data_IF_745474835550
#
_entry.id   IF_745474835550
#
_cell.length_a   1.000
_cell.length_b   1.000
_cell.length_c   1.000
_cell.angle_alpha   90.00
_cell.angle_beta   90.00
_cell.angle_gamma   90.00
#
_symmetry.space_group_name_H-M   'P 1'
#
loop_
_entity.id
_entity.type
_entity.pdbx_description
1 polymer ?
#
# COMPACT_ATOMS: atom_id res chain seq x y z
N UNK A 1 -14.12 14.99 7.15
CA UNK A 1 -12.76 15.58 6.32
C UNK A 1 -11.48 14.29 6.39
N UNK A 2 -11.16 14.55 5.07
CA UNK A 2 -9.93 13.64 5.22
C UNK A 2 -8.86 13.37 5.87
N UNK A 3 -8.30 11.70 6.32
CA UNK A 3 -7.19 12.23 7.44
C UNK A 3 -5.46 12.77 7.02
N UNK A 4 -5.82 13.45 5.70
CA UNK A 4 -4.74 13.82 4.79
C UNK A 4 -4.86 15.65 5.56
N UNK A 5 -5.94 16.06 5.38
CA UNK A 5 -6.80 17.19 6.18
C UNK A 5 -6.17 17.45 7.72
N UNK A 6 -6.55 16.36 8.46
CA UNK A 6 -6.22 16.44 9.81
C UNK A 6 -5.10 16.28 9.87
N UNK A 7 -4.12 15.49 9.65
CA UNK A 7 -2.87 15.69 9.46
C UNK A 7 -2.28 17.22 8.87
N UNK A 8 -2.11 17.62 7.68
CA UNK A 8 -2.13 18.72 7.42
C UNK A 8 -1.81 19.63 8.39
N UNK A 9 -3.55 20.00 8.53
CA UNK A 9 -3.98 20.82 9.71
C UNK A 9 -3.21 21.06 10.88
N UNK A 10 -2.82 19.77 11.92
CA UNK A 10 -1.67 19.54 12.85
C UNK A 10 -0.36 19.50 12.39
N UNK A 11 -0.10 19.37 11.44
CA UNK A 11 1.37 20.13 11.09
C UNK A 11 1.79 21.56 10.96
N UNK A 12 0.67 22.10 10.16
CA UNK A 12 0.84 23.33 10.30
C UNK A 12 0.46 25.19 11.26
N UNK A 13 -0.49 23.96 12.22
CA UNK A 13 -1.13 24.95 13.34
C UNK A 13 -0.21 24.99 14.47
N UNK A 14 0.75 24.50 14.48
CA UNK A 14 2.28 24.85 15.65
C UNK A 14 2.27 24.13 16.59
N UNK A 15 0.43 23.34 17.57
CA UNK A 15 0.51 22.49 18.06
C UNK A 15 1.08 20.97 17.49
N UNK A 16 1.49 20.72 18.88
CA UNK A 16 2.67 19.45 18.47
C UNK A 16 1.03 18.07 18.51
N UNK A 17 1.03 17.24 18.04
CA UNK A 17 0.24 15.90 17.96
C UNK A 17 0.59 15.12 19.51
N UNK A 18 -0.41 15.24 20.37
CA UNK A 18 0.20 13.66 21.14
C UNK A 18 0.51 12.63 20.34
N UNK A 19 1.11 11.55 20.97
CA UNK A 19 1.19 10.31 20.36
C UNK A 19 0.29 9.61 19.78
N UNK A 20 -0.65 9.64 20.63
CA UNK A 20 -1.70 8.83 20.49
C UNK A 20 -3.13 9.22 19.59
N UNK A 21 -2.70 10.81 18.83
CA UNK A 21 -3.86 11.79 18.15
C UNK A 21 -2.60 11.18 17.00
N UNK A 22 -1.55 11.11 16.53
CA UNK A 22 -0.23 11.05 15.99
C UNK A 22 -0.56 9.95 15.26
N UNK A 23 -0.51 8.12 16.29
CA UNK A 23 -0.98 6.96 15.83
C UNK A 23 -2.16 7.13 15.07
N UNK A 24 -3.07 7.54 15.65
CA UNK A 24 -4.80 7.65 14.75
C UNK A 24 -4.53 7.98 13.45
N UNK A 25 -4.15 8.87 13.54
CA UNK A 25 -4.22 10.10 12.17
C UNK A 25 -3.09 9.40 11.02
N UNK A 26 -1.96 8.56 11.38
CA UNK A 26 -0.98 7.88 10.78
C UNK A 26 -2.21 6.78 9.94
N UNK A 27 -2.67 5.87 10.82
CA UNK A 27 -3.52 4.61 10.70
C UNK A 27 -4.77 4.85 9.69
N UNK A 28 -5.48 6.15 10.06
CA UNK A 28 -6.68 6.41 8.99
C UNK A 28 -5.91 7.44 7.73
N UNK A 29 -4.71 8.21 7.58
CA UNK A 29 -3.93 7.83 6.30
C UNK A 29 -3.20 7.00 5.72
N UNK A 30 -3.10 5.83 6.53
CA UNK A 30 -2.84 4.48 5.75
C UNK A 30 -4.08 3.81 5.36
N UNK A 31 -5.40 3.61 5.73
CA UNK A 31 -6.42 3.51 5.34
C UNK A 31 -6.55 4.17 3.87
N UNK A 32 -6.95 5.64 3.98
CA UNK A 32 -7.23 6.35 2.85
C UNK A 32 -6.52 6.14 1.78
N UNK A 33 -5.02 6.29 2.18
CA UNK A 33 -3.72 5.69 0.74
C UNK A 33 -4.06 4.37 0.27
N UNK A 34 -4.18 3.56 1.24
CA UNK A 34 -4.26 1.75 0.46
C UNK A 34 -5.11 1.44 -0.32
N UNK A 35 -6.72 2.04 0.21
CA UNK A 35 -7.96 2.15 -0.43
C UNK A 35 -7.38 2.91 -2.20
N UNK A 36 -7.18 4.07 -2.00
CA UNK A 36 -6.75 4.79 -3.10
C UNK A 36 -6.02 4.55 -4.19
N UNK A 37 -4.58 3.82 -3.34
CA UNK A 37 -3.69 3.00 -4.13
C UNK A 37 -4.17 1.76 -5.00
N UNK A 38 -5.45 1.24 -3.78
CA UNK A 38 -5.73 -0.26 -4.89
C UNK A 38 -6.66 -0.13 -6.30
N UNK A 39 -7.39 1.18 -5.05
CA UNK A 39 -8.45 1.57 -6.61
C UNK A 39 -7.78 2.41 -8.33
N UNK A 40 -6.55 2.84 -7.92
CA UNK A 40 -5.92 3.17 -9.27
C UNK A 40 -5.01 2.10 -9.76
N UNK A 41 -4.41 0.93 -8.62
CA UNK A 41 -4.03 -0.11 -9.43
C UNK A 41 -4.74 -1.07 -10.40
N UNK A 42 -6.60 -0.93 -10.00
CA UNK A 42 -7.62 -1.32 -10.52
C UNK A 42 -7.50 -0.57 -11.65
N UNK A 43 -7.92 0.57 -11.64
CA UNK A 43 -8.34 1.40 -12.90
C UNK A 43 -7.23 1.45 -13.87
N UNK A 44 -5.95 1.40 -13.48
CA UNK A 44 -4.65 1.15 -14.56
C UNK A 44 -4.78 -0.08 -15.34
N UNK A 45 -4.78 -1.23 -14.37
CA UNK A 45 -5.02 -2.53 -15.04
C UNK A 45 -6.04 -3.00 -15.84
N UNK A 46 -7.28 -2.20 -15.97
CA UNK A 46 -8.08 -2.09 -16.63
C UNK A 46 -8.16 -1.74 -17.53
N UNK A 47 -7.24 -0.10 -17.60
CA UNK A 47 -7.00 0.67 -19.06
C UNK A 47 -5.88 0.01 -19.89
N UNK A 48 -5.42 -0.72 -19.43
CA UNK A 48 -3.71 -0.89 -19.78
C UNK A 48 -3.51 -2.41 -20.52
N UNK A 49 -4.44 -3.39 -19.90
CA UNK A 49 -4.69 -4.72 -20.08
C UNK A 49 -5.66 -5.03 -20.55
N UNK A 50 -6.79 -4.28 -21.11
CA UNK A 50 -8.19 -4.40 -22.06
C UNK A 50 -7.87 -5.68 -22.90
N UNK A 51 -8.48 -6.71 -22.87
CA UNK A 51 -8.88 -7.17 -24.63
C UNK A 51 -8.87 -6.50 -25.92
N UNK A 52 -8.35 -6.30 -27.10
CA UNK A 52 -8.22 -5.47 -28.45
C UNK A 52 -8.93 -6.28 -28.82
N UNK A 53 -9.47 -5.98 -29.97
CA UNK A 53 -10.36 -7.24 -31.08
C UNK A 53 -9.11 -7.08 -32.26
N UNK A 54 -7.97 -6.49 -31.88
CA UNK A 54 -6.45 -7.32 -32.84
C UNK A 54 -5.79 -8.09 -32.17
N UNK A 55 -5.93 -8.19 -30.79
CA UNK A 55 -4.85 -9.21 -30.11
C UNK A 55 -4.74 -10.44 -30.58
N UNK A 56 -3.69 -11.21 -30.43
CA UNK A 56 -3.74 -12.37 -30.89
C UNK A 56 -3.95 -13.36 -29.13
N UNK A 57 -4.48 -14.58 -29.22
CA UNK A 57 -4.36 -15.82 -28.20
C UNK A 57 -3.00 -15.49 -27.26
N UNK A 58 -1.70 -15.32 -28.04
CA UNK A 58 -0.48 -15.04 -27.06
C UNK A 58 -0.59 -13.79 -26.30
N UNK A 59 -1.10 -12.85 -26.84
CA UNK A 59 -1.52 -11.19 -26.22
C UNK A 59 -1.92 -11.32 -25.15
N UNK A 60 -3.19 -12.20 -25.40
CA UNK A 60 -4.70 -12.17 -24.72
C UNK A 60 -3.84 -12.56 -22.92
N UNK A 61 -3.37 -13.59 -23.60
CA UNK A 61 -2.18 -14.99 -22.60
C UNK A 61 -1.46 -13.67 -21.41
N UNK A 62 -0.69 -12.90 -21.96
CA UNK A 62 -0.18 -11.80 -21.56
C UNK A 62 -0.37 -10.73 -21.09
N UNK A 63 -1.70 -10.40 -21.35
CA UNK A 63 -2.32 -9.52 -20.79
C UNK A 63 -3.05 -9.99 -19.71
N UNK A 64 -3.66 -11.04 -19.70
CA UNK A 64 -4.17 -11.64 -18.12
C UNK A 64 -2.92 -11.87 -17.26
N UNK A 65 -1.98 -12.31 -17.51
CA UNK A 65 -1.11 -12.79 -16.40
C UNK A 65 -0.43 -11.42 -15.73
N UNK A 66 -0.43 -10.33 -16.64
CA UNK A 66 -0.19 -8.66 -16.46
C UNK A 66 -0.74 -8.34 -15.52
N UNK A 67 -2.39 -8.43 -16.10
CA UNK A 67 -3.09 -7.90 -15.28
C UNK A 67 -3.81 -8.22 -13.63
N UNK A 68 -3.69 -9.91 -13.67
CA UNK A 68 -3.40 -10.76 -12.35
C UNK A 68 -2.22 -10.18 -11.36
N UNK A 69 -1.35 -9.71 -11.71
CA UNK A 69 -0.35 -9.16 -11.09
C UNK A 69 -0.33 -8.23 -10.73
N UNK A 70 -0.91 -7.32 -11.29
CA UNK A 70 -1.87 -5.75 -11.03
C UNK A 70 -2.89 -5.87 -9.65
N UNK A 71 -3.90 -6.59 -10.26
CA UNK A 71 -4.72 -7.13 -9.22
C UNK A 71 -4.22 -7.52 -7.87
N UNK A 72 -3.31 -8.50 -7.89
CA UNK A 72 -2.86 -9.05 -6.96
C UNK A 72 -2.11 -7.53 -5.62
N UNK A 73 -1.27 -6.87 -6.47
CA UNK A 73 -0.95 -5.91 -5.81
C UNK A 73 -1.83 -4.30 -5.08
N UNK A 74 -3.14 -4.68 -5.83
CA UNK A 74 -4.46 -3.76 -5.35
C UNK A 74 -4.60 -4.57 -3.99
N UNK A 75 -5.05 -5.93 -4.33
CA UNK A 75 -5.34 -6.55 -2.65
C UNK A 75 -4.37 -6.52 -1.18
N UNK A 76 -2.71 -6.44 -2.36
CA UNK A 76 -1.87 -6.32 -1.02
C UNK A 76 -1.88 -4.88 -0.43
N UNK A 77 -2.06 -3.75 -1.23
CA UNK A 77 -2.42 -2.46 -0.47
C UNK A 77 -3.58 -2.58 0.03
N UNK A 78 -4.86 -3.23 0.00
CA UNK A 78 -6.06 -3.47 0.76
C UNK A 78 -5.82 -3.76 2.18
N UNK A 79 -4.84 -4.85 2.21
CA UNK A 79 -4.52 -5.67 2.76
C UNK A 79 -3.75 -4.93 4.15
N UNK A 80 -2.51 -4.06 3.57
CA UNK A 80 -2.49 -3.07 4.21
C UNK A 80 -2.73 -1.96 4.97
N UNK A 81 -4.10 -1.63 4.20
CA UNK A 81 -4.93 -0.35 5.05
C UNK A 81 -5.63 -1.62 5.72
N UNK A 82 -6.05 -2.26 5.55
CA UNK A 82 -7.10 -2.79 6.69
C UNK A 82 -6.27 -3.35 8.22
N UNK A 83 -4.96 -4.12 7.61
CA UNK A 83 -4.16 -4.53 8.86
C UNK A 83 -4.16 -3.79 9.98
N UNK A 84 -4.45 -4.11 11.56
CA UNK A 84 -4.37 -2.94 12.41
C UNK A 84 -1.89 -3.40 12.49
N UNK A 85 -1.76 -2.36 11.89
CA UNK A 85 -0.08 -2.35 11.95
C UNK A 85 0.20 -2.49 12.91
N UNK A 86 1.13 -3.40 13.43
CA UNK A 86 2.44 -3.77 15.01
C UNK A 86 3.30 -3.63 13.75
N UNK A 87 4.04 -2.24 13.57
CA UNK A 87 5.18 -2.29 13.22
C UNK A 87 6.14 -3.36 13.88
N UNK A 88 5.77 -4.79 13.57
CA UNK A 88 7.12 -5.77 13.77
C UNK A 88 8.26 -4.98 13.43
N UNK A 89 9.22 -4.67 14.03
CA UNK A 89 10.53 -4.36 13.53
C UNK A 89 10.72 -5.63 13.43
N UNK A 90 11.55 -5.20 12.30
CA UNK A 90 12.09 -7.31 12.00
C UNK A 90 12.99 -7.40 12.91
N UNK A 91 13.19 -8.79 13.32
CA UNK A 91 14.13 -8.98 14.57
C UNK A 91 15.65 -8.84 13.62
N UNK A 92 16.23 -7.75 14.35
CA UNK A 92 17.63 -7.63 14.37
C UNK A 92 18.21 -8.85 14.09
N UNK A 93 18.43 -9.46 13.46
CA UNK A 93 19.25 -11.01 13.73
C UNK A 93 20.68 -10.66 14.48
N UNK A 94 20.77 -10.38 15.87
CA UNK A 94 21.80 -10.95 16.64
C UNK A 94 23.04 -11.48 15.64
N UNK A 95 23.74 -10.54 15.07
CA UNK A 95 25.14 -10.96 14.53
C UNK A 95 26.05 -11.17 15.32
N UNK A 96 25.48 -11.57 16.68
CA UNK A 96 26.56 -11.58 17.94
C UNK A 96 27.33 -13.39 17.74
N UNK A 97 28.18 -13.18 17.78
CA UNK A 97 29.32 -14.55 17.96
C UNK A 97 28.94 -15.59 16.39
N UNK A 98 30.12 -15.54 15.56
CA UNK A 98 31.05 -16.52 14.98
C UNK A 98 32.40 -16.27 15.43
N UNK A 99 32.35 -16.44 17.09
CA UNK A 99 33.84 -16.99 17.73
C UNK A 99 34.48 -18.27 17.26
N UNK A 100 35.16 -18.18 16.04
CA UNK A 100 35.99 -19.30 15.20
C UNK A 100 36.92 -19.61 16.20
N UNK A 101 36.85 -20.68 17.52
CA UNK A 101 38.28 -21.33 18.04
C UNK A 101 38.27 -22.52 17.48
#
# INVERSE_FOLDING_TARGET
>A
MSAYSRAFQALTSGRAMRPDEAAEALAALRKEYGDELADALGQHATEHYRPKPTDTKADDRRKRRAYGAVMRAANFAREIAASPFRATIPPQGDTTNRSTS
#
